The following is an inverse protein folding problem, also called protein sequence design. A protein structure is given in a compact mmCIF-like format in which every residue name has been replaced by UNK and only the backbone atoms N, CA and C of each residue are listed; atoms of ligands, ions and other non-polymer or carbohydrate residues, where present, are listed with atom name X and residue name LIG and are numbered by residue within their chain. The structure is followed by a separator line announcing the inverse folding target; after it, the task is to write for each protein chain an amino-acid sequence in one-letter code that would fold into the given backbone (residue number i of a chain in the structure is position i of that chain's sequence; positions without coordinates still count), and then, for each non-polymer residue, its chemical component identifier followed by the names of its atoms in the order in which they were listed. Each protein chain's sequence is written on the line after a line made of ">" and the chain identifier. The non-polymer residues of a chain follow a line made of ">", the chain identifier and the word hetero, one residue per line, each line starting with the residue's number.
data_IF_142775627231
#
_entry.id   IF_142775627231
#
_cell.length_a   1.000
_cell.length_b   1.000
_cell.length_c   1.000
_cell.angle_alpha   90.00
_cell.angle_beta   90.00
_cell.angle_gamma   90.00
#
_symmetry.space_group_name_H-M   'P 1'
#
loop_
_entity.id
_entity.type
_entity.pdbx_description
1 polymer ?
#
# COMPACT_ATOMS: atom_id res chain seq x y z
N UNK A 1 -12.02 33.52 8.27
CA UNK A 1 -10.64 33.52 9.58
C UNK A 1 -10.82 32.13 9.37
N UNK A 2 -9.90 30.65 9.48
CA UNK A 2 -9.28 30.81 9.19
C UNK A 2 -9.02 30.02 7.59
N UNK A 3 -8.21 30.66 7.01
CA UNK A 3 -7.07 29.48 5.41
C UNK A 3 -7.01 28.16 5.89
N UNK A 4 -7.69 27.39 5.45
CA UNK A 4 -7.22 25.94 6.05
C UNK A 4 -6.15 25.30 5.34
N UNK A 5 -5.34 25.71 5.43
CA UNK A 5 -3.86 25.29 5.25
C UNK A 5 -3.38 24.29 4.49
N UNK A 6 -2.84 24.98 3.19
CA UNK A 6 -2.73 23.52 2.09
C UNK A 6 -1.87 22.78 2.35
N UNK A 7 -2.56 21.36 2.55
CA UNK A 7 -1.85 20.48 3.15
C UNK A 7 -1.09 20.29 1.84
N UNK A 8 0.00 20.44 1.88
CA UNK A 8 1.46 20.04 0.89
C UNK A 8 2.02 19.61 1.26
N UNK A 9 1.77 18.28 0.56
CA UNK A 9 2.82 16.88 1.00
C UNK A 9 4.16 17.49 0.25
N UNK A 10 4.71 17.89 1.57
CA UNK A 10 6.08 17.70 1.54
C UNK A 10 6.79 16.16 1.28
N UNK A 11 6.87 15.82 -0.06
CA UNK A 11 7.51 14.66 -0.40
C UNK A 11 9.50 15.14 -0.18
N UNK A 12 9.47 15.09 0.90
CA UNK A 12 11.05 15.30 1.44
C UNK A 12 11.36 14.07 0.55
N UNK A 13 12.63 14.26 0.77
CA UNK A 13 13.83 13.22 -0.38
C UNK A 13 13.66 11.99 0.49
N UNK A 14 13.09 11.36 -0.90
CA UNK A 14 12.42 9.83 -0.57
C UNK A 14 14.14 9.32 -0.28
N UNK A 15 14.64 9.54 0.81
CA UNK A 15 15.61 8.66 0.74
C UNK A 15 15.85 6.82 0.42
N UNK A 16 16.04 6.63 -0.19
CA UNK A 16 16.06 5.55 -1.06
C UNK A 16 16.41 4.55 -0.22
N UNK A 17 15.14 3.84 0.42
CA UNK A 17 14.82 2.92 1.37
C UNK A 17 15.23 1.76 0.86
N UNK A 18 15.94 0.78 1.29
CA UNK A 18 16.46 -0.24 0.31
C UNK A 18 15.05 -0.94 -0.16
N UNK A 19 14.62 -1.26 -1.41
CA UNK A 19 14.32 -1.55 -2.31
C UNK A 19 12.72 -2.23 -1.78
N UNK A 20 12.15 -1.44 -1.59
CA UNK A 20 10.52 -1.70 0.04
C UNK A 20 10.23 -2.87 -1.18
N UNK A 21 10.20 -4.05 -0.25
CA UNK A 21 9.65 -5.44 -1.27
C UNK A 21 8.11 -5.25 -0.83
N UNK A 22 7.83 -4.27 -1.77
CA UNK A 22 6.19 -4.16 -2.62
C UNK A 22 5.57 -5.23 -3.76
N UNK A 23 6.59 -5.79 -3.84
CA UNK A 23 6.51 -7.00 -5.33
C UNK A 23 4.74 -7.54 -4.56
N UNK A 24 4.39 -8.31 -3.71
CA UNK A 24 3.48 -8.50 -2.92
C UNK A 24 1.94 -8.08 -3.85
N UNK A 25 2.37 -6.53 -3.98
CA UNK A 25 1.23 -5.83 -4.04
C UNK A 25 1.31 -5.36 -5.54
N UNK A 26 2.01 -5.84 -6.34
CA UNK A 26 2.21 -5.81 -7.85
C UNK A 26 0.81 -6.51 -8.55
N UNK A 27 0.04 -7.14 -7.51
CA UNK A 27 -1.03 -8.31 -8.34
C UNK A 27 -2.60 -7.14 -7.74
N UNK A 28 -2.41 -6.08 -7.65
CA UNK A 28 -3.31 -5.58 -7.11
C UNK A 28 -3.17 -4.12 -7.74
N UNK A 29 -5.02 -3.81 -8.29
CA UNK A 29 -4.73 -3.02 -9.03
C UNK A 29 -4.72 -1.17 -8.78
N UNK A 30 -4.00 -0.73 -9.45
CA UNK A 30 -3.85 0.28 -9.01
C UNK A 30 -5.09 1.54 -8.48
N UNK A 31 -5.33 1.68 -7.44
CA UNK A 31 -6.92 2.94 -7.08
C UNK A 31 -7.34 2.08 -6.41
N UNK A 32 -7.35 0.50 -5.53
CA UNK A 32 -7.52 -0.32 -4.91
C UNK A 32 -8.13 0.57 -3.70
N UNK A 33 -9.33 0.03 -2.72
CA UNK A 33 -9.69 0.50 -1.45
C UNK A 33 -8.57 -0.23 -0.61
N UNK A 34 -8.93 0.28 0.64
CA UNK A 34 -8.30 -0.46 1.43
C UNK A 34 -9.04 -1.66 1.64
N UNK A 35 -10.39 -1.98 1.92
CA UNK A 35 -10.95 -3.37 2.11
C UNK A 35 -10.58 -4.30 0.85
N UNK A 36 -10.42 -3.48 -0.22
CA UNK A 36 -9.78 -4.92 -1.51
C UNK A 36 -8.63 -4.80 -1.65
N UNK A 37 -7.81 -4.02 -0.94
CA UNK A 37 -6.31 -5.13 -0.58
C UNK A 37 -6.19 -5.80 0.54
N UNK A 38 -7.17 -5.92 1.54
CA UNK A 38 -7.12 -6.80 2.37
C UNK A 38 -7.70 -7.90 2.59
N UNK A 39 -8.84 -8.00 1.63
CA UNK A 39 -9.05 -9.54 1.29
C UNK A 39 -8.46 -9.96 0.02
N UNK A 40 -7.58 -8.99 -0.95
CA UNK A 40 -6.23 -9.67 -1.84
C UNK A 40 -5.61 -10.64 -1.28
N UNK A 41 -4.76 -9.65 0.03
CA UNK A 41 -4.22 -10.30 0.92
C UNK A 41 -4.54 -11.48 1.75
N UNK A 42 -5.52 -11.54 2.18
CA UNK A 42 -6.43 -12.32 2.86
C UNK A 42 -6.24 -13.74 2.16
N UNK A 43 -6.66 -13.77 1.06
CA UNK A 43 -6.98 -14.51 -0.04
C UNK A 43 -5.66 -15.33 -0.03
N UNK A 44 -4.82 -14.74 -0.38
CA UNK A 44 -3.13 -15.18 -0.68
C UNK A 44 -2.99 -15.76 0.73
N UNK A 45 -2.94 -15.42 1.81
CA UNK A 45 -2.72 -16.03 3.09
C UNK A 45 -3.19 -17.16 3.32
N UNK A 46 -4.40 -17.51 2.75
CA UNK A 46 -4.85 -19.02 3.04
C UNK A 46 -4.28 -19.91 2.23
N UNK A 47 -4.11 -19.30 1.05
CA UNK A 47 -3.81 -20.30 -0.20
C UNK A 47 -2.49 -20.67 0.11
N UNK A 48 -1.44 -19.84 0.57
CA UNK A 48 -0.25 -20.16 1.35
C UNK A 48 -0.22 -21.11 2.45
N UNK A 49 -1.18 -20.83 3.49
CA UNK A 49 -1.19 -21.04 4.62
C UNK A 49 -1.83 -22.52 4.55
N UNK A 50 -2.03 -22.60 3.69
CA UNK A 50 -3.16 -24.20 3.58
C UNK A 50 -2.12 -25.04 2.89
N UNK A 51 -0.94 -24.72 2.28
CA UNK A 51 0.24 -25.09 1.52
C UNK A 51 1.00 -25.78 2.59
N UNK A 52 0.82 -25.67 4.25
CA UNK A 52 1.94 -25.78 5.33
C UNK A 52 1.32 -26.67 6.26
#
# INVERSE_FOLDING_TARGET
>A
MTDAAERKPETGPQETEPDRDDSHLDDIEEGAGCTEIWEHLAEKRDEDGAQN
#
